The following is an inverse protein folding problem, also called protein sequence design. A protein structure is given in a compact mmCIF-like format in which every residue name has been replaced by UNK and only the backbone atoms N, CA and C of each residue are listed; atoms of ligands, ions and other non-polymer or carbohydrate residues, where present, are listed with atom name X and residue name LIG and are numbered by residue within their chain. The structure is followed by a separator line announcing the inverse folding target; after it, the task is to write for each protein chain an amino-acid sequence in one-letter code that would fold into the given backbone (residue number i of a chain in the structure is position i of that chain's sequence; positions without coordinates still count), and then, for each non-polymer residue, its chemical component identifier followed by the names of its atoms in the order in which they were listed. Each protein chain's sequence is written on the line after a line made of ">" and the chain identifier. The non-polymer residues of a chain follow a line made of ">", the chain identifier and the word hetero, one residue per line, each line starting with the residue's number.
data_IF_557305334689
#
_entry.id   IF_557305334689
#
_cell.length_a   1.000
_cell.length_b   1.000
_cell.length_c   1.000
_cell.angle_alpha   90.00
_cell.angle_beta   90.00
_cell.angle_gamma   90.00
#
_symmetry.space_group_name_H-M   'P 1'
#
loop_
_entity.id
_entity.type
_entity.pdbx_description
1 polymer ?
#
# COMPACT_ATOMS: atom_id res chain seq x y z
N UNK A 1 11.54 -1.79 -7.21
CA UNK A 1 10.82 -0.11 -6.09
C UNK A 1 9.45 -0.14 -5.94
N UNK A 2 9.20 0.13 -5.20
CA UNK A 2 7.88 0.76 -4.05
C UNK A 2 7.63 2.52 -3.44
N UNK A 3 6.70 2.68 -4.17
CA UNK A 3 6.80 4.04 -3.76
C UNK A 3 5.56 4.28 -2.87
N UNK A 4 5.34 5.15 -1.57
CA UNK A 4 4.33 5.45 -0.84
C UNK A 4 3.73 6.66 -0.87
N UNK A 5 3.10 6.67 -0.38
CA UNK A 5 2.15 8.28 -0.14
C UNK A 5 3.07 8.57 1.33
N UNK A 6 3.19 10.02 1.21
CA UNK A 6 3.77 11.00 2.37
C UNK A 6 3.19 12.12 2.62
N UNK A 7 3.01 13.20 1.97
CA UNK A 7 2.24 13.78 2.05
C UNK A 7 0.86 14.58 1.25
N UNK A 8 1.03 13.89 0.05
CA UNK A 8 -0.32 13.53 -0.54
C UNK A 8 -0.49 12.62 -1.45
N UNK A 9 -1.84 12.85 -2.23
CA UNK A 9 -2.31 11.71 -2.75
C UNK A 9 -1.36 10.53 -3.58
N UNK A 10 -0.82 9.53 -3.89
CA UNK A 10 -0.30 8.93 -4.51
C UNK A 10 -1.10 8.51 -6.01
N UNK A 11 -0.54 9.30 -7.13
CA UNK A 11 -1.62 8.64 -8.63
C UNK A 11 -1.38 7.55 -8.71
N UNK A 12 -2.02 6.74 -9.46
CA UNK A 12 -2.07 5.16 -9.68
C UNK A 12 -1.06 3.97 -9.01
N UNK A 13 -1.76 3.98 -7.73
CA UNK A 13 -1.33 3.12 -6.97
C UNK A 13 -1.77 1.76 -7.64
N UNK A 14 -1.02 0.38 -7.28
CA UNK A 14 -1.56 -0.86 -7.52
C UNK A 14 -1.72 -1.68 -6.53
N UNK A 15 -1.46 -1.23 -5.30
CA UNK A 15 -1.80 -2.48 -4.30
C UNK A 15 -1.59 -2.00 -3.48
N UNK A 16 -3.09 -2.27 -2.35
CA UNK A 16 -3.04 -2.50 -0.99
C UNK A 16 -3.07 -3.04 0.02
N UNK A 17 -2.04 -2.87 0.90
CA UNK A 17 -1.99 -3.94 2.06
C UNK A 17 -2.16 -3.66 3.59
N UNK A 18 -3.57 -4.35 3.94
CA UNK A 18 -3.47 -4.75 4.87
C UNK A 18 -2.47 -3.90 6.37
N UNK A 19 -2.66 -2.83 6.85
CA UNK A 19 -2.51 -2.78 8.35
C UNK A 19 -3.25 -3.34 9.41
N UNK A 20 -2.69 -4.46 10.39
CA UNK A 20 -3.11 -4.61 11.45
C UNK A 20 -3.22 -3.68 12.86
N UNK A 21 -4.13 -3.80 13.42
CA UNK A 21 -4.25 -2.60 15.02
C UNK A 21 -3.07 -2.62 15.27
N UNK A 22 -2.54 -4.05 15.68
CA UNK A 22 -1.49 -3.81 16.44
C UNK A 22 0.32 -3.30 16.05
N UNK A 23 0.30 -3.39 14.60
CA UNK A 23 1.20 -2.43 13.59
C UNK A 23 1.21 -1.22 13.89
N UNK A 24 -0.14 -0.55 13.71
CA UNK A 24 -0.83 0.59 13.79
C UNK A 24 -0.18 1.47 15.51
N UNK A 25 -0.56 0.48 16.24
CA UNK A 25 -0.73 0.98 17.51
C UNK A 25 0.94 1.79 17.99
N UNK A 26 1.81 0.45 16.99
CA UNK A 26 3.47 0.47 17.26
C UNK A 26 3.41 2.17 16.66
N UNK A 27 3.07 2.05 15.14
CA UNK A 27 3.53 2.86 14.47
C UNK A 27 3.17 4.61 14.98
N UNK A 28 1.54 4.72 16.15
CA UNK A 28 1.47 5.75 16.42
C UNK A 28 2.74 5.91 18.05
N UNK A 29 2.91 4.82 18.37
CA UNK A 29 3.66 4.83 19.69
C UNK A 29 5.55 5.88 19.06
N UNK A 30 5.82 5.07 17.79
CA UNK A 30 6.75 5.22 17.02
C UNK A 30 6.57 7.22 17.38
N UNK A 31 5.51 7.58 16.22
CA UNK A 31 5.70 8.90 16.03
C UNK A 31 5.52 9.97 17.61
N UNK A 32 4.66 9.20 18.18
CA UNK A 32 4.61 10.06 19.59
C UNK A 32 6.09 10.36 20.29
N UNK A 33 7.09 9.91 19.49
CA UNK A 33 8.63 10.21 20.21
C UNK A 33 8.70 11.00 19.63
N UNK A 34 8.45 11.63 18.40
CA UNK A 34 8.79 12.65 17.46
C UNK A 34 7.86 13.98 18.61
N UNK A 35 8.41 14.40 19.74
CA UNK A 35 7.85 15.41 20.14
C UNK A 35 7.25 16.38 19.52
N UNK A 36 8.48 16.85 18.93
CA UNK A 36 8.12 18.47 18.43
C UNK A 36 7.88 18.56 17.10
N UNK A 37 7.56 17.00 16.47
CA UNK A 37 6.79 17.05 14.88
C UNK A 37 5.32 16.81 15.34
N UNK A 38 5.06 16.27 16.31
CA UNK A 38 3.63 15.63 16.48
C UNK A 38 2.46 16.82 17.37
N UNK A 39 3.64 18.25 17.92
CA UNK A 39 3.10 19.35 18.86
C UNK A 39 2.60 20.52 17.38
N UNK A 40 3.51 20.01 16.33
CA UNK A 40 3.32 21.18 15.38
C UNK A 40 1.91 20.39 14.23
N UNK A 41 1.76 19.34 14.16
CA UNK A 41 1.31 18.84 12.99
C UNK A 41 0.76 16.81 14.06
N UNK A 42 -0.03 16.95 14.86
CA UNK A 42 -0.75 16.15 15.35
C UNK A 42 -0.82 14.42 14.31
N UNK A 43 0.59 13.47 14.03
CA UNK A 43 0.63 13.14 13.06
C UNK A 43 -0.31 11.44 13.60
N UNK A 44 0.04 11.26 15.04
CA UNK A 44 -0.11 10.00 15.63
C UNK A 44 -1.41 10.18 15.39
N UNK A 45 -2.36 11.23 15.55
CA UNK A 45 -3.78 10.91 15.84
C UNK A 45 -4.71 10.97 14.48
N UNK A 46 -3.54 11.49 13.48
CA UNK A 46 -4.19 11.18 11.86
C UNK A 46 -4.00 10.34 11.35
N UNK A 47 -3.16 9.40 11.32
CA UNK A 47 -2.60 8.05 11.04
C UNK A 47 -3.56 7.23 10.95
N UNK A 48 -5.08 7.33 12.06
CA UNK A 48 -5.63 6.10 11.86
C UNK A 48 -6.91 6.11 10.92
N UNK A 49 -7.07 7.65 10.64
CA UNK A 49 -8.04 8.29 9.46
C UNK A 49 -7.40 7.92 8.56
N UNK A 50 -6.33 8.52 8.20
CA UNK A 50 -5.86 8.33 6.99
C UNK A 50 -5.95 6.82 6.63
N UNK A 51 -5.35 5.39 7.26
CA UNK A 51 -4.91 4.57 6.93
C UNK A 51 -6.65 3.82 6.64
N UNK A 52 -7.89 4.35 6.98
CA UNK A 52 -8.97 4.23 6.74
C UNK A 52 -9.45 4.48 5.71
N UNK A 53 -9.39 5.78 5.66
CA UNK A 53 -9.74 6.58 4.04
C UNK A 53 -8.87 5.53 3.46
N UNK A 54 -7.74 5.02 3.08
CA UNK A 54 -7.03 4.25 2.01
C UNK A 54 -8.05 3.03 1.85
N UNK A 55 -8.15 2.33 2.96
CA UNK A 55 -9.00 1.00 2.09
C UNK A 55 -10.19 1.67 1.56
N UNK A 56 -11.44 3.05 1.80
CA UNK A 56 -12.16 3.24 1.37
C UNK A 56 -11.89 3.30 -0.26
N UNK A 57 -11.19 4.65 -0.14
CA UNK A 57 -10.58 5.26 -1.41
C UNK A 57 -10.10 4.46 -2.18
N UNK A 58 -8.76 3.30 -1.80
CA UNK A 58 -7.93 2.47 -2.37
C UNK A 58 -8.35 1.48 -3.42
N UNK A 59 -9.42 0.80 -2.70
CA UNK A 59 -9.88 -0.35 -3.03
C UNK A 59 -10.22 -0.54 -4.69
N UNK A 60 -11.51 0.40 -4.16
CA UNK A 60 -11.85 1.12 -6.35
C UNK A 60 -10.35 1.40 -7.39
N UNK A 61 -9.60 2.14 -6.71
CA UNK A 61 -8.03 2.05 -7.52
C UNK A 61 -7.93 1.04 -7.41
N UNK A 62 -7.27 0.43 -6.96
CA UNK A 62 -6.05 -0.52 -7.38
C UNK A 62 -7.12 -1.79 -8.38
N UNK A 63 -8.57 -2.19 -7.72
CA UNK A 63 -9.21 -3.45 -8.46
C UNK A 63 -10.12 -2.69 -9.24
N UNK A 64 -10.38 -1.20 -9.46
CA UNK A 64 -11.23 -1.35 -10.50
C UNK A 64 -12.78 -0.42 -9.79
N UNK A 65 -12.73 0.26 -10.85
CA UNK A 65 -14.22 1.12 -10.69
C UNK A 65 -15.42 0.85 -10.17
N UNK A 66 -16.11 0.16 -9.51
CA UNK A 66 -17.06 -0.51 -9.00
C UNK A 66 -16.67 -1.21 -7.86
N UNK A 67 -15.47 -1.59 -7.40
CA UNK A 67 -15.16 -2.86 -6.69
C UNK A 67 -15.56 -2.37 -5.38
N UNK A 68 -16.12 -3.95 -4.57
CA UNK A 68 -16.25 -3.62 -3.36
C UNK A 68 -15.53 -2.97 -1.96
N UNK A 69 -15.30 -2.16 -1.31
CA UNK A 69 -14.46 -1.70 -0.36
C UNK A 69 -13.68 -3.38 0.54
N UNK A 70 -12.75 -3.25 0.54
CA UNK A 70 -11.61 -4.63 1.10
C UNK A 70 -12.07 -4.78 2.40
N UNK A 71 -11.91 -6.16 3.06
CA UNK A 71 -12.55 -6.47 4.49
C UNK A 71 -11.00 -5.82 5.15
N UNK A 72 -10.89 -4.82 5.27
CA UNK A 72 -9.85 -4.34 6.60
C UNK A 72 -10.31 -3.34 6.52
N UNK A 73 -9.43 -2.67 8.36
CA UNK A 73 -10.24 -1.57 8.53
C UNK A 73 -8.88 -0.39 8.39
N UNK A 74 -7.85 -1.15 8.25
CA UNK A 74 -6.47 0.21 8.10
C UNK A 74 -5.64 -0.24 6.79
N UNK A 75 -5.32 0.33 5.84
CA UNK A 75 -4.28 0.20 5.02
C UNK A 75 -2.98 1.26 4.35
N UNK A 76 -2.42 0.74 4.17
CA UNK A 76 -0.95 1.64 2.67
C UNK A 76 -1.52 1.54 1.96
N UNK A 77 -1.14 2.18 0.82
CA UNK A 77 -0.95 1.91 -0.59
C UNK A 77 0.14 2.47 -1.22
N UNK A 78 0.56 1.50 -2.11
CA UNK A 78 1.72 1.56 -2.43
C UNK A 78 1.79 1.61 -4.25
N UNK A 79 2.54 1.72 -5.18
CA UNK A 79 2.87 1.49 -6.37
C UNK A 79 4.17 0.86 -6.66
N UNK A 80 3.72 -0.17 -7.13
CA UNK A 80 4.84 -0.98 -7.48
C UNK A 80 5.62 -1.05 -8.96
N UNK A 81 6.41 -0.85 -9.19
CA UNK A 81 7.07 -0.50 -10.31
C UNK A 81 8.82 -1.50 -10.60
N UNK A 82 8.55 -1.90 -11.79
CA UNK A 82 9.74 -2.61 -11.84
C UNK A 82 11.53 -2.24 -12.66
N UNK A 83 12.48 -2.03 -12.26
CA UNK A 83 13.29 -1.81 -12.44
C UNK A 83 14.24 -2.35 -13.98
N UNK A 84 13.92 -1.92 -15.07
CA UNK A 84 14.72 -2.90 -16.19
C UNK A 84 15.41 -2.02 -17.26
N UNK A 85 16.54 -2.15 -17.44
CA UNK A 85 17.04 -1.67 -18.15
C UNK A 85 17.53 -0.03 -17.94
N UNK A 86 17.51 0.14 -17.00
CA UNK A 86 17.26 1.85 -16.75
C UNK A 86 15.56 2.56 -16.58
N UNK A 87 14.62 1.92 -17.07
CA UNK A 87 13.31 2.17 -17.00
C UNK A 87 12.49 1.36 -15.92
N UNK A 88 11.45 2.23 -16.13
CA UNK A 88 10.07 1.76 -14.84
C UNK A 88 9.75 1.22 -15.67
N UNK A 89 8.90 -0.02 -15.33
CA UNK A 89 7.92 -0.41 -15.79
C UNK A 89 6.62 -0.84 -14.65
N UNK A 90 5.55 -0.35 -14.96
CA UNK A 90 4.64 -1.07 -14.17
C UNK A 90 4.28 -2.13 -14.48
N UNK A 91 3.98 -2.75 -13.64
CA UNK A 91 3.79 -4.75 -13.57
C UNK A 91 2.22 -4.70 -13.17
N UNK A 92 1.37 -6.03 -14.30
CA UNK A 92 0.30 -6.21 -13.81
C UNK A 92 0.23 -7.31 -12.60
N UNK A 93 -0.20 -7.01 -11.44
CA UNK A 93 -0.18 -8.14 -10.55
C UNK A 93 -1.19 -8.52 -11.15
N UNK A 94 -1.32 -9.79 -10.30
CA UNK A 94 -2.43 -10.54 -9.91
C UNK A 94 -3.33 -10.62 -9.26
N UNK A 95 -2.96 -9.82 -7.92
CA UNK A 95 -3.70 -9.60 -6.66
C UNK A 95 -3.03 -7.91 -6.55
N UNK A 96 -4.02 -7.34 -6.50
CA UNK A 96 -3.79 -6.09 -5.84
C UNK A 96 -4.50 -5.48 -4.58
N UNK A 97 -4.67 -6.46 -3.91
CA UNK A 97 -5.30 -6.02 -2.20
C UNK A 97 -4.33 -7.58 -1.63
N UNK A 98 -3.46 -7.01 -0.37
CA UNK A 98 -2.99 -7.95 -0.03
C UNK A 98 -3.34 -7.95 1.33
N UNK A 99 -3.93 -8.92 2.67
CA UNK A 99 -4.59 -9.16 3.75
C UNK A 99 -3.04 -9.58 4.55
N UNK A 100 -3.43 -8.92 5.83
CA UNK A 100 -2.55 -9.54 6.79
C UNK A 100 -1.96 -10.84 7.29
N UNK A 101 -3.72 -11.66 6.93
CA UNK A 101 -2.90 -13.28 6.71
C UNK A 101 -2.00 -13.70 5.79
N UNK A 102 -1.98 -12.85 4.74
CA UNK A 102 -1.11 -13.42 4.03
C UNK A 102 0.49 -13.18 4.04
N UNK A 103 1.40 -14.18 4.36
CA UNK A 103 2.37 -14.38 4.46
C UNK A 103 3.43 -13.56 3.67
N UNK A 104 4.58 -12.98 4.39
CA UNK A 104 5.93 -12.81 3.45
C UNK A 104 6.25 -13.42 2.08
N UNK A 105 6.35 -14.65 1.99
CA UNK A 105 6.13 -15.38 1.32
C UNK A 105 5.16 -15.18 -0.16
N UNK A 106 4.23 -15.05 0.21
CA UNK A 106 3.08 -14.77 -1.15
C UNK A 106 3.39 -13.41 -1.54
N UNK A 107 3.99 -12.46 -0.37
CA UNK A 107 3.93 -11.27 -1.28
C UNK A 107 5.50 -11.10 -1.95
N UNK A 108 6.19 -12.33 -1.90
CA UNK A 108 7.32 -11.94 -2.47
C UNK A 108 7.14 -13.31 -4.20
N UNK A 109 6.46 -14.04 -3.90
CA UNK A 109 5.68 -14.55 -4.88
C UNK A 109 4.98 -13.94 -5.57
N UNK A 110 4.23 -13.01 -5.54
CA UNK A 110 3.68 -12.44 -6.11
C UNK A 110 4.65 -10.96 -7.20
N UNK A 111 5.72 -10.44 -6.40
CA UNK A 111 6.38 -9.71 -7.17
C UNK A 111 7.58 -10.40 -8.18
N UNK A 112 7.93 -11.80 -7.38
CA UNK A 112 8.57 -12.56 -8.41
C UNK A 112 7.96 -12.98 -9.76
N UNK A 113 6.55 -13.11 -9.47
CA UNK A 113 5.68 -13.31 -10.54
C UNK A 113 5.96 -12.33 -12.32
N UNK A 114 5.30 -11.03 -11.44
CA UNK A 114 5.06 -9.94 -12.35
C UNK A 114 6.76 -9.81 -12.54
N UNK A 115 7.76 -9.91 -12.03
CA UNK A 115 9.04 -9.70 -12.60
C UNK A 115 9.41 -10.68 -13.70
N UNK A 116 9.25 -11.86 -13.68
CA UNK A 116 9.45 -12.92 -14.24
C UNK A 116 9.05 -12.76 -15.79
N UNK A 117 7.95 -11.77 -16.15
CA UNK A 117 7.54 -11.79 -17.49
C UNK A 117 6.05 -11.96 -17.94
N UNK A 118 5.31 -12.75 -16.89
CA UNK A 118 3.86 -12.70 -16.96
C UNK A 118 3.04 -11.12 -17.30
N UNK A 119 3.81 -10.33 -16.66
CA UNK A 119 3.62 -8.83 -17.33
C UNK A 119 4.03 -8.53 -18.43
N UNK A 120 4.48 -8.55 -18.73
CA UNK A 120 5.00 -8.78 -20.19
C UNK A 120 4.05 -9.40 -21.63
N UNK A 121 3.68 -10.67 -20.78
CA UNK A 121 2.47 -11.49 -21.46
C UNK A 121 1.44 -10.56 -22.09
N UNK A 122 0.61 -9.64 -21.19
CA UNK A 122 -0.03 -9.46 -21.34
C UNK A 122 -0.45 -7.76 -22.20
N UNK A 123 -0.96 -8.35 -23.32
CA UNK A 123 -0.58 -7.09 -24.50
C UNK A 123 -2.07 -6.26 -24.57
#
# INVERSE_FOLDING_TARGET
>A
MAWSEFWGQMTKPNLLLEVPIEILEEQIQALEKHVGEVARNPYHLRLPAWMMDNVRRGSEVVSGKGSPTANMAFGVLYRLQLVKGGKFITPKLSENILYAENNIGHMFKLILDAASGSSTRVK
#
